data_IF_698159000162
#
_entry.id   IF_698159000162
#
_cell.length_a   1.000
_cell.length_b   1.000
_cell.length_c   1.000
_cell.angle_alpha   90.00
_cell.angle_beta   90.00
_cell.angle_gamma   90.00
#
_symmetry.space_group_name_H-M   'P 1'
#
loop_
_entity.id
_entity.type
_entity.pdbx_description
1 polymer ?
#
# COMPACT_ATOMS: atom_id res chain seq x y z
N UNK A 1 8.01 30.10 -25.46
CA UNK A 1 9.17 29.18 -24.31
C UNK A 1 9.89 30.30 -24.66
N UNK A 2 9.70 31.71 -24.13
CA UNK A 2 11.05 32.45 -23.56
C UNK A 2 11.31 32.43 -22.57
N UNK A 3 12.89 32.25 -22.10
CA UNK A 3 13.53 32.41 -20.41
C UNK A 3 12.75 31.83 -19.54
N UNK A 4 12.59 30.51 -19.49
CA UNK A 4 12.73 29.84 -18.27
C UNK A 4 14.06 29.72 -17.55
N UNK A 5 14.02 30.56 -16.27
CA UNK A 5 14.73 29.71 -15.45
C UNK A 5 15.37 28.18 -15.35
N UNK A 6 16.81 27.83 -15.92
CA UNK A 6 17.47 26.80 -16.24
C UNK A 6 17.03 26.23 -14.41
N UNK A 7 17.33 26.93 -13.67
CA UNK A 7 16.71 25.85 -12.15
C UNK A 7 15.30 25.66 -11.94
N UNK A 8 14.03 26.13 -12.70
CA UNK A 8 13.24 25.94 -12.93
C UNK A 8 12.91 24.64 -13.55
N UNK A 9 13.46 24.71 -15.07
CA UNK A 9 13.17 23.45 -16.14
C UNK A 9 13.88 22.43 -14.98
N UNK A 10 14.79 22.06 -14.25
CA UNK A 10 15.30 20.90 -14.24
C UNK A 10 14.74 20.52 -12.57
N UNK A 11 14.21 21.40 -11.73
CA UNK A 11 13.10 21.07 -11.27
C UNK A 11 11.72 20.49 -11.44
N UNK A 12 11.03 21.51 -12.68
CA UNK A 12 9.87 20.26 -13.32
C UNK A 12 10.50 18.84 -13.85
N UNK A 13 11.77 18.83 -14.14
CA UNK A 13 12.39 17.59 -14.60
C UNK A 13 12.44 16.51 -13.47
N UNK A 14 12.75 16.74 -12.18
CA UNK A 14 12.64 16.18 -11.25
C UNK A 14 10.96 15.77 -10.67
N UNK A 15 10.14 16.58 -10.43
CA UNK A 15 8.90 16.35 -10.15
C UNK A 15 7.99 15.10 -11.78
N UNK A 16 8.37 15.58 -13.01
CA UNK A 16 8.35 14.44 -13.51
C UNK A 16 8.67 13.07 -13.64
N UNK A 17 9.79 13.30 -12.91
CA UNK A 17 10.42 11.73 -12.35
C UNK A 17 9.58 11.15 -11.23
N UNK A 18 9.67 12.48 -10.24
CA UNK A 18 8.47 11.82 -9.14
C UNK A 18 7.47 11.15 -9.38
N UNK A 19 6.67 12.04 -10.33
CA UNK A 19 4.97 11.44 -10.47
C UNK A 19 5.03 10.04 -11.64
N UNK A 20 6.16 10.18 -12.16
CA UNK A 20 6.59 8.76 -13.11
C UNK A 20 6.98 8.08 -12.23
N UNK A 21 7.78 7.59 -11.36
CA UNK A 21 7.48 6.85 -9.70
C UNK A 21 6.51 6.57 -9.26
N UNK A 22 5.84 7.35 -8.93
CA UNK A 22 4.35 7.52 -8.23
C UNK A 22 3.06 6.53 -9.23
N UNK A 23 3.28 6.77 -10.23
CA UNK A 23 2.40 6.04 -11.24
C UNK A 23 2.65 4.38 -11.38
N UNK A 24 4.04 4.26 -11.61
CA UNK A 24 4.47 2.84 -11.20
C UNK A 24 4.57 2.37 -9.93
N UNK A 25 4.57 2.72 -8.77
CA UNK A 25 4.22 2.53 -7.80
C UNK A 25 2.76 2.27 -7.06
N UNK A 26 1.69 3.08 -7.89
CA UNK A 26 0.01 2.97 -7.61
C UNK A 26 -0.49 1.74 -8.57
N UNK A 27 0.56 1.27 -9.38
CA UNK A 27 0.39 -0.14 -10.11
C UNK A 27 0.73 -1.23 -9.60
N UNK A 28 2.09 -1.28 -8.75
CA UNK A 28 2.33 -2.23 -7.99
C UNK A 28 1.62 -2.49 -6.96
N UNK A 29 1.39 -1.06 -6.24
CA UNK A 29 0.55 -1.23 -4.73
C UNK A 29 -0.90 -1.46 -5.10
N UNK A 30 -1.97 -1.42 -6.01
CA UNK A 30 -2.49 -1.63 -6.65
C UNK A 30 -2.65 -3.26 -6.58
N UNK A 31 -1.80 -4.02 -7.34
CA UNK A 31 -1.37 -5.75 -7.98
C UNK A 31 -1.08 -6.64 -6.38
N UNK A 32 -0.21 -6.08 -5.79
CA UNK A 32 -0.24 -5.99 -4.55
C UNK A 32 -1.21 -6.12 -3.48
N UNK A 33 -2.12 -5.23 -3.57
CA UNK A 33 -2.83 -5.11 -2.86
C UNK A 33 -3.88 -6.16 -3.07
N UNK A 34 -4.17 -6.75 -4.20
CA UNK A 34 -5.04 -7.64 -4.99
C UNK A 34 -4.77 -8.92 -4.41
N UNK A 35 -3.04 -9.42 -4.79
CA UNK A 35 -2.03 -10.64 -3.87
C UNK A 35 -2.62 -10.47 -2.89
N UNK A 36 -2.64 -9.63 -1.84
CA UNK A 36 -2.81 -10.02 -0.14
C UNK A 36 -4.41 -9.79 -0.42
N UNK A 37 -5.64 -9.74 -1.26
CA UNK A 37 -7.00 -10.04 -1.11
C UNK A 37 -7.23 -11.65 -0.92
N UNK A 38 -6.33 -11.89 -1.98
CA UNK A 38 -6.35 -13.76 -2.17
C UNK A 38 -5.42 -13.86 -1.40
N UNK A 39 -4.64 -13.91 -0.69
CA UNK A 39 -4.17 -14.83 0.76
C UNK A 39 -5.25 -14.70 1.68
N UNK A 40 -5.61 -13.09 2.14
CA UNK A 40 -6.74 -13.22 3.22
C UNK A 40 -7.67 -13.86 3.05
N UNK A 41 -8.51 -13.77 2.26
CA UNK A 41 -9.99 -15.01 1.86
C UNK A 41 -9.32 -16.28 1.48
N UNK A 42 -7.58 -16.43 2.26
CA UNK A 42 -7.61 -17.99 2.26
C UNK A 42 -7.17 -17.97 3.74
N UNK A 43 -6.59 -17.21 4.06
CA UNK A 43 -6.83 -16.91 5.73
C UNK A 43 -7.86 -17.01 6.57
N UNK A 44 -8.93 -16.52 6.04
CA UNK A 44 -10.49 -16.28 6.27
C UNK A 44 -10.67 -18.03 6.70
N UNK A 45 -10.98 -19.01 5.67
CA UNK A 45 -11.44 -19.86 5.35
C UNK A 45 -10.70 -21.03 6.15
N UNK A 46 -9.00 -20.82 6.32
CA UNK A 46 -8.05 -21.40 6.82
C UNK A 46 -8.47 -21.50 8.75
N UNK A 47 -8.73 -20.14 9.30
CA UNK A 47 -9.39 -19.97 10.45
C UNK A 47 -10.89 -20.33 10.76
N UNK A 48 -11.52 -19.77 10.01
CA UNK A 48 -12.94 -21.04 9.93
C UNK A 48 -12.60 -22.48 9.87
N UNK A 49 -11.85 -23.33 9.30
CA UNK A 49 -11.54 -24.49 9.43
C UNK A 49 -10.51 -25.04 10.61
N UNK A 50 -10.21 -23.94 11.43
CA UNK A 50 -9.73 -24.10 12.46
C UNK A 50 -10.03 -24.49 13.70
N UNK A 51 -11.63 -23.10 13.69
CA UNK A 51 -12.60 -23.63 14.79
C UNK A 51 -13.31 -24.92 14.44
N UNK A 52 -14.08 -24.75 13.62
CA UNK A 52 -14.76 -26.62 13.61
C UNK A 52 -14.17 -27.23 13.83
N UNK A 53 -12.39 -27.57 13.03
CA UNK A 53 -12.10 -28.76 13.73
C UNK A 53 -11.70 -28.76 15.13
N UNK A 54 -11.27 -27.64 15.66
CA UNK A 54 -11.46 -27.33 17.72
C UNK A 54 -12.65 -27.55 18.40
N UNK A 55 -13.75 -27.41 17.55
CA UNK A 55 -15.14 -27.48 17.80
C UNK A 55 -16.04 -29.05 17.60
N UNK A 56 -15.67 -29.47 16.68
CA UNK A 56 -16.17 -30.60 16.06
C UNK A 56 -16.07 -32.00 16.93
N UNK A 57 -17.45 -32.36 17.15
CA UNK A 57 -17.68 -33.83 17.99
C UNK A 57 -17.02 -35.08 17.46
N UNK A 58 -16.27 -34.96 17.32
CA UNK A 58 -14.91 -36.15 16.33
C UNK A 58 -14.61 -37.52 17.37
N UNK A 59 -15.35 -37.61 18.45
CA UNK A 59 -15.12 -38.83 19.97
C UNK A 59 -14.75 -39.83 19.23
N UNK A 60 -16.03 -40.51 18.84
CA UNK A 60 -15.88 -41.52 17.93
C UNK A 60 -14.76 -41.86 17.22
N UNK A 61 -14.75 -41.08 16.07
CA UNK A 61 -13.22 -41.00 15.44
C UNK A 61 -11.69 -41.21 16.07
N UNK A 62 -11.54 -40.31 17.39
CA UNK A 62 -10.59 -40.39 18.08
C UNK A 62 -10.46 -41.58 18.63
N UNK A 63 -11.54 -42.34 18.64
CA UNK A 63 -11.18 -43.83 19.31
C UNK A 63 -10.24 -45.24 18.12
N UNK A 64 -10.49 -44.66 16.88
CA UNK A 64 -10.07 -45.51 15.93
C UNK A 64 -8.68 -44.52 15.40
N UNK A 65 -8.36 -43.15 15.47
CA UNK A 65 -7.14 -42.37 15.56
C UNK A 65 -7.38 -41.07 16.58
N UNK A 66 -6.31 -41.10 17.62
CA UNK A 66 -6.58 -40.63 18.58
C UNK A 66 -5.60 -39.31 18.35
N UNK A 67 -4.78 -39.23 17.77
CA UNK A 67 -4.31 -37.77 17.17
C UNK A 67 -4.77 -36.85 15.83
N UNK A 68 -5.91 -37.54 15.16
CA UNK A 68 -6.61 -37.11 14.06
C UNK A 68 -6.84 -35.39 14.34
N UNK A 69 -7.28 -35.03 15.35
CA UNK A 69 -7.32 -33.63 15.53
C UNK A 69 -6.18 -32.95 16.08
N UNK A 70 -5.31 -33.01 16.39
CA UNK A 70 -3.81 -32.38 16.73
C UNK A 70 -3.07 -32.21 15.05
N UNK A 71 -3.12 -33.42 14.76
CA UNK A 71 -2.58 -33.04 13.78
C UNK A 71 -3.42 -32.64 12.51
N UNK A 72 -4.98 -32.22 12.23
CA UNK A 72 -5.41 -31.17 11.68
C UNK A 72 -5.19 -30.02 11.98
N UNK A 73 -5.09 -29.87 13.40
CA UNK A 73 -5.04 -28.30 13.49
C UNK A 73 -3.35 -27.85 13.62
N UNK A 74 -2.61 -28.57 13.33
CA UNK A 74 -1.19 -28.54 13.08
C UNK A 74 -1.11 -28.40 11.96
N UNK A 75 -1.50 -29.05 10.98
CA UNK A 75 -1.52 -29.07 9.18
C UNK A 75 -2.22 -27.32 9.28
N UNK A 76 -3.31 -26.97 9.20
CA UNK A 76 -3.83 -26.01 9.45
C UNK A 76 -3.37 -24.65 9.56
N UNK A 77 -2.77 -24.93 11.05
CA UNK A 77 -1.80 -23.51 11.49
C UNK A 77 -0.96 -23.90 10.69
N UNK A 78 0.07 -24.76 9.84
CA UNK A 78 1.52 -24.89 9.14
C UNK A 78 0.58 -23.99 7.82
N UNK A 79 -1.01 -24.08 7.09
CA UNK A 79 -1.28 -23.23 6.10
C UNK A 79 -1.33 -21.95 6.73
N UNK A 80 -1.64 -21.58 7.63
CA UNK A 80 -2.11 -20.49 8.22
C UNK A 80 -0.55 -19.42 8.04
N UNK A 81 0.44 -20.18 8.64
CA UNK A 81 1.60 -19.38 8.97
C UNK A 81 2.77 -18.82 7.43
N UNK A 82 2.27 -20.24 6.29
CA UNK A 82 2.59 -20.26 4.48
C UNK A 82 1.70 -18.48 4.37
N UNK A 83 0.19 -18.59 4.76
CA UNK A 83 -0.24 -17.59 4.11
C UNK A 83 0.25 -16.35 4.91
N UNK A 84 0.71 -16.02 6.55
CA UNK A 84 1.09 -15.08 7.08
C UNK A 84 2.40 -14.33 6.06
N UNK A 85 3.47 -15.36 5.78
CA UNK A 85 4.64 -15.23 5.51
C UNK A 85 4.15 -14.53 4.19
N UNK A 86 3.59 -15.00 2.95
CA UNK A 86 3.24 -14.41 1.83
C UNK A 86 2.80 -12.81 2.20
N UNK A 87 2.12 -12.81 2.81
CA UNK A 87 1.33 -11.18 3.16
C UNK A 87 2.29 -10.42 3.93
N UNK A 88 3.14 -11.38 4.47
CA UNK A 88 4.82 -10.54 5.03
C UNK A 88 5.18 -9.75 4.20
N UNK A 89 5.92 -10.85 2.98
CA UNK A 89 6.72 -10.53 1.62
C UNK A 89 5.91 -9.58 0.93
N UNK A 90 4.81 -9.46 0.69
CA UNK A 90 3.49 -8.48 -0.19
C UNK A 90 3.85 -7.25 0.43
N UNK A 91 3.76 -7.09 2.08
CA UNK A 91 4.15 -5.95 3.13
C UNK A 91 5.49 -5.18 2.55
N UNK A 92 6.35 -5.69 1.93
CA UNK A 92 7.79 -5.72 1.68
C UNK A 92 7.46 -4.95 0.45
N UNK A 93 6.93 -5.31 -0.37
CA UNK A 93 6.43 -4.58 -1.51
C UNK A 93 5.76 -3.20 -1.64
N UNK A 94 4.66 -2.91 -0.42
CA UNK A 94 4.39 -2.02 -0.08
C UNK A 94 5.16 -1.02 0.24
N UNK A 95 6.31 -2.00 1.17
CA UNK A 95 7.09 -0.86 2.18
C UNK A 95 7.86 0.04 0.81
N UNK A 96 8.69 -0.54 -0.19
CA UNK A 96 9.16 -0.24 -0.67
C UNK A 96 8.55 0.75 -1.79
N UNK A 97 7.79 0.82 -1.93
CA UNK A 97 6.61 1.77 -2.79
C UNK A 97 6.96 3.12 -1.76
N UNK A 98 6.24 2.66 -0.80
CA UNK A 98 6.45 4.00 0.29
C UNK A 98 7.73 4.75 0.28
N UNK A 99 8.89 4.06 0.80
CA UNK A 99 10.24 4.47 0.59
C UNK A 99 10.67 4.87 -0.82
N UNK A 100 10.26 4.79 -1.93
CA UNK A 100 10.42 5.35 -3.37
C UNK A 100 10.19 6.34 -3.68
N UNK A 101 8.32 6.89 -2.88
CA UNK A 101 7.92 8.07 -2.31
C UNK A 101 8.42 9.11 -1.58
N UNK A 102 8.54 8.33 -0.90
CA UNK A 102 9.19 9.26 0.46
C UNK A 102 10.68 9.80 -0.27
N UNK A 103 11.45 8.97 -0.90
CA UNK A 103 12.52 9.54 -1.40
C UNK A 103 12.18 10.61 -2.54
N UNK A 104 11.05 10.57 -3.36
CA UNK A 104 10.71 11.54 -4.36
C UNK A 104 10.31 12.56 -3.83
N UNK A 105 9.30 12.69 -2.79
CA UNK A 105 8.93 13.64 -2.07
C UNK A 105 9.96 14.86 -1.55
N UNK A 106 11.42 13.76 -0.64
CA UNK A 106 12.53 14.66 -0.23
C UNK A 106 13.40 15.43 -1.52
N UNK A 107 13.30 14.91 -2.01
CA UNK A 107 14.22 15.38 -3.53
C UNK A 107 13.27 16.57 -4.28
N UNK A 108 12.19 16.38 -4.09
CA UNK A 108 11.24 17.31 -4.74
C UNK A 108 10.89 19.12 -3.95
N UNK A 109 11.24 18.51 -2.09
CA UNK A 109 10.86 19.40 -1.49
C UNK A 109 11.88 20.33 -1.27
N UNK A 110 13.22 19.88 -1.26
CA UNK A 110 14.46 20.13 -1.03
C UNK A 110 14.78 20.97 -2.13
N UNK A 111 14.47 20.60 -3.50
CA UNK A 111 14.72 21.55 -4.81
C UNK A 111 13.67 22.80 -4.46
N UNK A 112 12.35 22.18 -4.07
CA UNK A 112 11.65 23.85 -3.20
C UNK A 112 11.81 24.89 -2.72
N UNK A 113 12.61 24.11 -1.90
CA UNK A 113 12.90 24.95 -0.57
C UNK A 113 14.01 26.16 -1.42
N UNK A 114 14.66 25.77 -2.28
CA UNK A 114 15.68 26.25 -3.13
C UNK A 114 15.43 27.38 -4.06
N UNK A 115 14.01 27.56 -4.08
CA UNK A 115 13.50 28.23 -4.95
C UNK A 115 13.13 29.88 -4.83
N UNK A 116 12.90 30.47 -5.28
CA UNK A 116 12.15 31.61 -5.11
C UNK A 116 10.80 31.67 -5.62
N UNK A 117 10.07 32.19 -3.96
CA UNK A 117 8.46 31.64 -3.71
C UNK A 117 7.76 32.24 -5.25
N UNK A 118 7.62 33.19 -5.84
CA UNK A 118 7.04 33.51 -6.97
C UNK A 118 7.64 32.20 -8.09
N UNK A 119 8.73 31.39 -8.20
CA UNK A 119 8.62 30.73 -9.00
C UNK A 119 7.92 29.16 -8.75
N UNK A 120 8.14 29.05 -7.66
CA UNK A 120 7.36 27.79 -6.91
C UNK A 120 5.61 27.90 -6.81
N UNK A 121 5.10 28.81 -7.15
CA UNK A 121 3.93 29.44 -6.74
C UNK A 121 3.35 29.54 -8.46
N UNK A 122 4.48 29.87 -9.45
CA UNK A 122 3.67 30.03 -10.27
C UNK A 122 3.14 28.77 -11.38
N UNK A 123 1.97 29.02 -11.95
CA UNK A 123 1.22 28.52 -12.28
C UNK A 123 0.92 28.71 -13.96
N UNK A 124 0.04 27.46 -15.14
CA UNK A 124 -0.11 27.76 -16.63
C UNK A 124 -1.08 27.39 -16.31
N UNK A 125 -2.01 27.90 -17.45
CA UNK A 125 -3.39 27.00 -17.86
C UNK A 125 -3.04 25.12 -18.11
N UNK A 126 -1.61 24.67 -17.65
CA UNK A 126 -1.62 23.74 -18.22
C UNK A 126 -0.84 22.85 -16.91
N UNK A 127 -0.42 23.52 -16.71
CA UNK A 127 1.06 22.94 -15.32
C UNK A 127 0.73 23.83 -13.67
N UNK A 128 0.05 22.55 -13.03
CA UNK A 128 0.18 23.24 -11.80
C UNK A 128 1.18 23.79 -11.25
N UNK A 129 0.96 24.52 -9.77
CA UNK A 129 2.10 25.18 -9.16
C UNK A 129 2.98 23.94 -8.58
N UNK A 130 4.33 24.30 -8.82
CA UNK A 130 5.39 23.64 -8.38
C UNK A 130 5.27 23.19 -6.57
N UNK A 131 4.77 24.32 -5.96
CA UNK A 131 4.87 23.81 -4.64
C UNK A 131 3.31 22.70 -4.29
N UNK A 132 2.22 23.03 -5.36
CA UNK A 132 1.05 22.07 -5.01
C UNK A 132 1.22 20.91 -5.65
N UNK A 133 2.32 20.84 -6.22
CA UNK A 133 2.50 19.21 -6.92
C UNK A 133 3.70 18.93 -5.64
N UNK A 134 4.53 19.52 -5.36
CA UNK A 134 5.13 19.15 -4.26
C UNK A 134 4.03 18.57 -2.58
N UNK A 135 3.13 19.57 -2.53
CA UNK A 135 2.55 19.27 -1.47
C UNK A 135 1.64 18.01 -1.58
N UNK A 136 1.30 17.55 -2.95
CA UNK A 136 0.16 16.67 -3.07
C UNK A 136 1.53 15.07 -3.01
N UNK A 137 2.58 15.27 -3.62
CA UNK A 137 3.42 14.17 -3.15
C UNK A 137 3.40 13.85 -1.72
N UNK A 138 3.22 14.52 -0.74
CA UNK A 138 3.79 14.33 0.60
C UNK A 138 2.40 14.33 1.18
N UNK A 139 1.11 14.22 0.90
CA UNK A 139 -0.24 13.67 1.12
C UNK A 139 -0.20 12.56 0.84
N UNK A 140 0.07 12.49 -0.29
CA UNK A 140 0.00 11.14 -0.67
C UNK A 140 0.88 9.76 -0.11
N UNK A 141 2.14 10.58 0.19
CA UNK A 141 3.57 9.84 1.17
C UNK A 141 3.03 9.53 2.68
N UNK A 142 2.56 10.35 3.29
CA UNK A 142 1.79 10.65 4.47
C UNK A 142 0.68 9.21 4.50
N UNK A 143 -0.58 9.31 3.25
CA UNK A 143 -1.31 8.68 3.39
C UNK A 143 -1.12 7.50 2.82
N UNK A 144 0.13 6.77 2.44
CA UNK A 144 0.15 5.70 1.97
C UNK A 144 1.13 4.73 3.08
N UNK A 145 1.56 5.31 4.22
CA UNK A 145 2.53 5.22 5.10
C UNK A 145 1.57 4.71 6.65
N UNK A 146 0.45 5.86 6.45
CA UNK A 146 -0.54 5.14 6.88
C UNK A 146 -0.99 4.29 6.88
N UNK A 147 -1.43 3.86 5.90
CA UNK A 147 -2.07 2.79 5.63
C UNK A 147 -0.86 1.44 5.58
N UNK A 148 0.46 1.43 5.05
CA UNK A 148 0.98 0.03 5.23
C UNK A 148 1.02 -0.04 7.13
N UNK A 149 1.21 1.18 7.92
CA UNK A 149 1.47 0.98 9.39
C UNK A 149 0.01 0.27 9.99
N UNK A 150 -0.81 0.40 9.14
CA UNK A 150 -2.07 0.14 10.08
C UNK A 150 -2.34 -1.28 8.92
N UNK A 151 -1.63 -1.57 8.03
CA UNK A 151 -2.28 -3.69 7.82
C UNK A 151 -1.17 -4.19 8.06
N UNK A 152 0.59 -3.35 8.47
CA UNK A 152 1.34 -3.96 8.96
C UNK A 152 1.39 -4.60 10.57
N UNK A 153 0.34 -3.60 10.95
CA UNK A 153 0.43 -3.85 12.97
C UNK A 153 -1.41 -4.75 12.72
N UNK A 154 -2.22 -4.93 11.77
CA UNK A 154 -2.90 -6.15 11.80
C UNK A 154 -2.47 -7.28 11.15
N UNK A 155 -1.48 -7.34 10.58
CA UNK A 155 -0.98 -8.69 10.42
C UNK A 155 0.12 -9.33 11.70
N UNK A 156 0.79 -8.38 12.46
CA UNK A 156 1.85 -8.45 13.53
C UNK A 156 1.08 -8.71 14.78
N UNK A 157 -0.65 -8.69 14.49
CA UNK A 157 -1.62 -8.81 16.08
C UNK A 157 -2.48 -10.42 15.28
N UNK A 158 -2.38 -10.60 14.21
CA UNK A 158 -2.91 -11.59 14.04
C UNK A 158 -2.90 -13.30 14.96
N UNK A 159 -4.10 -13.31 15.11
CA UNK A 159 -4.08 -14.73 15.85
C UNK A 159 -5.44 -15.55 15.79
N UNK A 160 -5.09 -16.90 15.25
CA UNK A 160 -6.15 -17.75 14.61
C UNK A 160 -7.19 -17.83 15.38
N UNK A 161 -7.12 -17.88 17.38
CA UNK A 161 -8.03 -17.97 18.11
C UNK A 161 -8.99 -16.84 18.03
N UNK A 162 -8.61 -15.74 17.59
CA UNK A 162 -9.56 -14.26 17.77
C UNK A 162 -9.66 -13.74 16.85
N UNK A 163 -9.24 -14.32 15.43
CA UNK A 163 -9.35 -14.10 13.93
C UNK A 163 -11.34 -13.55 14.04
N UNK A 164 -11.62 -12.58 13.98
CA UNK A 164 -12.62 -11.95 13.38
C UNK A 164 -12.24 -11.69 11.91
N UNK A 165 -13.11 -12.15 10.94
CA UNK A 165 -12.80 -12.31 9.54
C UNK A 165 -13.61 -10.02 9.24
N UNK A 166 -14.61 -10.06 9.28
CA UNK A 166 -15.43 -8.99 9.09
C UNK A 166 -14.49 -8.08 9.61
N UNK A 167 -14.64 -7.49 10.78
CA UNK A 167 -13.77 -6.82 11.57
C UNK A 167 -12.16 -6.71 10.52
N UNK A 168 -11.44 -7.85 10.64
CA UNK A 168 -9.87 -7.29 10.20
C UNK A 168 -10.47 -7.42 8.22
N UNK A 169 -11.21 -7.59 7.64
CA UNK A 169 -11.52 -6.92 6.63
C UNK A 169 -11.67 -5.79 5.98
N UNK A 170 -12.51 -5.24 7.48
CA UNK A 170 -12.84 -3.92 7.18
C UNK A 170 -11.36 -3.03 7.40
N UNK A 171 -10.65 -3.29 8.52
CA UNK A 171 -9.51 -2.66 9.04
C UNK A 171 -8.33 -2.77 7.94
N UNK A 172 -8.42 -3.89 7.23
CA UNK A 172 -7.34 -4.43 6.09
C UNK A 172 -7.61 -3.29 4.72
N UNK A 173 -9.48 -3.10 4.34
CA UNK A 173 -9.93 -2.03 3.25
C UNK A 173 -10.17 -0.78 3.76
N UNK A 174 -9.88 -0.53 4.87
CA UNK A 174 -10.04 0.86 5.32
C UNK A 174 -9.13 1.98 4.47
N UNK A 175 -9.55 3.26 4.06
CA UNK A 175 -8.85 3.95 3.14
C UNK A 175 -8.30 3.65 1.83
N UNK A 176 -8.43 2.62 1.45
CA UNK A 176 -7.70 1.65 0.42
C UNK A 176 -8.43 3.02 -0.97
N UNK A 177 -9.62 3.13 -0.91
CA UNK A 177 -10.44 3.93 -2.09
C UNK A 177 -9.89 5.22 -2.10
N UNK A 178 -9.61 5.62 -1.10
CA UNK A 178 -9.40 7.13 -0.40
C UNK A 178 -8.14 7.96 -1.48
N UNK A 179 -7.26 6.59 -1.02
CA UNK A 179 -5.64 6.81 -1.10
C UNK A 179 -5.25 6.33 -2.52
N UNK A 180 -6.49 5.66 -3.22
CA UNK A 180 -6.55 5.56 -4.61
C UNK A 180 -7.16 6.30 -5.67
N UNK A 181 -7.63 7.17 -4.85
CA UNK A 181 -8.80 8.40 -5.47
C UNK A 181 -7.74 9.82 -5.36
N UNK A 182 -6.97 9.97 -4.52
CA UNK A 182 -5.85 11.11 -4.39
C UNK A 182 -5.05 11.01 -4.98
N UNK A 183 -4.68 9.42 -5.49
CA UNK A 183 -3.38 9.69 -6.19
C UNK A 183 -3.57 9.54 -7.58
N UNK A 184 -4.57 8.91 -8.07
CA UNK A 184 -5.47 9.49 -9.51
C UNK A 184 -5.96 10.57 -9.45
N UNK A 185 -6.10 11.62 -9.35
CA UNK A 185 -6.32 12.91 -8.98
C UNK A 185 -5.10 13.96 -9.12
N UNK A 186 -4.00 13.44 -8.39
CA UNK A 186 -2.79 13.77 -8.42
C UNK A 186 -2.31 13.58 -10.00
N UNK A 187 -1.93 12.48 -10.47
CA UNK A 187 -2.06 12.25 -11.42
C UNK A 187 -2.55 12.64 -12.84
N UNK A 188 -3.89 12.82 -12.76
CA UNK A 188 -4.68 13.60 -13.42
C UNK A 188 -4.37 14.84 -13.58
N UNK A 189 -4.14 15.85 -12.77
CA UNK A 189 -3.85 17.18 -12.58
C UNK A 189 -2.20 17.35 -13.46
N UNK A 190 -1.28 17.01 -12.65
CA UNK A 190 -0.14 16.24 -14.08
C UNK A 190 -0.14 15.92 -15.59
N UNK A 191 -1.04 15.39 -15.96
CA UNK A 191 -1.02 14.71 -16.95
C UNK A 191 -0.18 15.42 -18.31
N UNK A 192 -0.54 16.49 -18.65
CA UNK A 192 0.57 17.33 -19.46
C UNK A 192 2.07 17.78 -19.12
N UNK A 193 1.99 17.44 -17.66
CA UNK A 193 3.40 18.06 -17.31
C UNK A 193 4.04 16.58 -18.03
N UNK A 194 3.55 15.10 -18.08
CA UNK A 194 3.65 14.09 -18.06
C UNK A 194 4.01 13.73 -19.19
N UNK A 195 3.20 14.33 -20.47
CA UNK A 195 2.94 13.87 -21.80
C UNK A 195 3.86 15.32 -22.83
N UNK A 196 4.54 16.20 -22.29
CA UNK A 196 5.15 16.97 -22.71
C UNK A 196 6.71 15.98 -22.81
N UNK A 197 6.97 15.30 -23.08
CA UNK A 197 8.48 14.25 -23.71
C UNK A 197 8.01 14.10 -25.26
#
# INVERSE_FOLDING_TARGET
MENIDPRLKSAYQQLQKSYKILQQCQTTWKETLKQCQEEIDSLQNLSEQYTCCNEAGIDVLLLQLPDVREKLLYKISLEIDKKLSKLHINMNTLKECCDRISKQYDYSSTISKGLPLDLVTMTTETIPAFADMVEWLNDIDIMLHHQYWAKKHLLDTYTVQKFDSDNFMKMWNSGNNETTQKVNDALCYVKFLLDDT
#
